data_IF_094090452733
#
_entry.id   IF_094090452733
#
_cell.length_a   1.000
_cell.length_b   1.000
_cell.length_c   1.000
_cell.angle_alpha   90.00
_cell.angle_beta   90.00
_cell.angle_gamma   90.00
#
_symmetry.space_group_name_H-M   'P 1'
#
loop_
_entity.id
_entity.type
_entity.pdbx_description
1 polymer ?
#
# COMPACT_ATOMS: atom_id res chain seq x y z
N UNK A 1 -12.22 9.39 25.97
CA UNK A 1 -10.66 7.70 25.65
C UNK A 1 -11.80 7.31 24.40
N UNK A 2 -10.80 6.73 23.27
CA UNK A 2 -10.73 5.39 22.42
C UNK A 2 -10.72 3.82 22.86
N UNK A 3 -11.47 3.18 22.14
CA UNK A 3 -10.94 1.60 22.23
C UNK A 3 -9.72 1.52 21.53
N UNK A 4 -9.66 2.10 20.52
CA UNK A 4 -8.83 1.85 19.71
C UNK A 4 -8.01 3.11 18.94
N UNK A 5 -6.77 3.46 18.92
CA UNK A 5 -6.18 4.38 18.21
C UNK A 5 -5.44 3.63 17.27
N UNK A 6 -5.48 4.27 15.62
CA UNK A 6 -5.02 3.59 14.46
C UNK A 6 -4.19 4.59 14.05
N UNK A 7 -2.81 4.45 14.14
CA UNK A 7 -1.95 5.24 13.56
C UNK A 7 -1.59 5.00 11.97
N UNK A 8 -1.71 5.69 11.09
CA UNK A 8 -1.99 5.57 9.82
C UNK A 8 -2.65 4.85 9.01
N UNK A 9 -3.35 6.30 8.03
CA UNK A 9 -4.86 5.43 7.53
C UNK A 9 -4.58 5.10 5.80
N UNK A 10 -3.35 4.35 5.75
CA UNK A 10 -3.20 3.35 4.46
C UNK A 10 -4.36 2.57 4.35
N UNK A 11 -4.50 1.43 4.00
CA UNK A 11 -5.08 0.05 3.34
C UNK A 11 -5.50 -0.38 4.76
N UNK A 12 -3.98 -0.70 5.67
CA UNK A 12 -4.43 -1.46 7.09
C UNK A 12 -4.79 -0.58 7.80
N UNK A 13 -5.02 0.45 7.81
CA UNK A 13 -5.25 0.88 8.89
C UNK A 13 -6.92 1.54 8.60
N UNK A 14 -7.45 1.86 7.84
CA UNK A 14 -8.75 1.96 6.76
C UNK A 14 -9.29 0.89 7.49
N UNK A 15 -8.65 -0.14 7.08
CA UNK A 15 -9.44 -1.39 7.10
C UNK A 15 -9.96 -1.98 8.48
N UNK A 16 -8.28 -1.64 9.35
CA UNK A 16 -8.71 -1.61 10.96
C UNK A 16 -9.89 -0.94 11.47
N UNK A 17 -10.22 0.64 10.95
CA UNK A 17 -11.24 1.50 11.37
C UNK A 17 -12.39 0.95 11.23
N UNK A 18 -12.44 0.09 9.91
CA UNK A 18 -13.79 -0.22 9.15
C UNK A 18 -14.19 -1.43 10.04
N UNK A 19 -13.54 -2.46 10.45
CA UNK A 19 -13.09 -3.82 11.04
C UNK A 19 -13.84 -3.25 12.63
N UNK A 20 -13.22 -2.57 12.94
CA UNK A 20 -13.38 -2.12 14.34
C UNK A 20 -14.89 -1.17 14.95
N UNK A 21 -15.33 -0.78 13.57
CA UNK A 21 -16.95 -0.05 13.84
C UNK A 21 -17.65 -0.96 13.96
N UNK A 22 -17.88 -2.47 12.76
CA UNK A 22 -18.35 -3.40 12.90
C UNK A 22 -18.21 -4.74 14.31
N UNK A 23 -17.17 -4.30 14.78
CA UNK A 23 -17.19 -4.85 16.26
C UNK A 23 -17.63 -3.86 16.96
N UNK A 24 -18.32 -2.97 17.34
CA UNK A 24 -19.09 -1.51 18.44
C UNK A 24 -17.53 -0.44 18.53
N UNK A 25 -16.77 -1.12 18.38
CA UNK A 25 -15.54 0.13 18.88
C UNK A 25 -15.27 0.98 18.56
N UNK A 26 -15.21 2.33 19.10
CA UNK A 26 -14.82 3.55 19.17
C UNK A 26 -13.38 3.89 18.59
N UNK A 27 -13.01 3.99 17.29
CA UNK A 27 -11.62 4.21 17.07
C UNK A 27 -11.61 5.97 16.65
N UNK A 28 -10.19 5.62 17.03
CA UNK A 28 -9.60 7.63 16.08
C UNK A 28 -8.71 6.59 15.38
N UNK A 29 -8.27 7.56 14.12
CA UNK A 29 -7.88 7.07 12.61
C UNK A 29 -6.85 8.27 12.54
N UNK A 30 -5.69 8.10 12.45
CA UNK A 30 -4.72 9.43 12.61
C UNK A 30 -3.88 9.20 10.95
N UNK A 31 -3.05 10.46 10.42
CA UNK A 31 -2.34 9.93 9.61
C UNK A 31 -1.98 11.36 9.42
N UNK A 32 -0.56 11.48 8.94
CA UNK A 32 0.32 12.83 8.80
C UNK A 32 -0.01 13.53 7.85
N UNK A 33 -0.72 12.85 6.71
CA UNK A 33 -1.14 13.28 5.17
C UNK A 33 -2.59 13.72 5.18
N UNK A 34 -2.62 15.10 4.42
CA UNK A 34 -3.77 14.97 4.18
C UNK A 34 -4.24 14.27 2.68
N UNK A 35 -5.79 13.64 2.70
CA UNK A 35 -6.07 12.68 1.49
C UNK A 35 -7.26 13.65 0.14
N UNK A 36 -6.48 13.54 -1.19
CA UNK A 36 -6.01 12.71 -1.61
C UNK A 36 -4.76 12.43 -1.31
N UNK A 37 -3.27 11.55 -0.83
CA UNK A 37 -2.06 11.35 -1.05
C UNK A 37 -1.57 10.23 -2.14
N UNK A 38 -0.20 10.71 -2.69
CA UNK A 38 -0.06 9.25 -3.26
C UNK A 38 0.89 8.50 -2.48
N UNK A 39 1.64 7.49 -2.61
CA UNK A 39 2.10 6.90 -2.15
C UNK A 39 2.89 5.60 -2.97
N UNK A 40 4.18 6.01 -3.06
CA UNK A 40 4.98 4.39 -3.83
C UNK A 40 4.39 3.22 -3.92
N UNK A 41 4.26 2.87 -4.69
CA UNK A 41 3.36 1.35 -4.73
C UNK A 41 3.37 1.16 -6.47
N UNK A 42 3.37 0.08 -6.57
CA UNK A 42 2.82 -1.21 -7.47
C UNK A 42 1.23 -0.65 -8.44
N UNK A 43 0.47 -0.42 -6.99
CA UNK A 43 -0.58 -0.04 -6.90
C UNK A 43 -2.08 -1.36 -7.24
N UNK A 44 -1.18 -3.03 -7.35
CA UNK A 44 -2.08 -3.65 -7.49
C UNK A 44 -2.50 -4.49 -6.39
N UNK A 45 -3.95 -4.36 -6.08
CA UNK A 45 -4.52 -5.19 -5.12
C UNK A 45 -4.85 -6.93 -5.55
N UNK A 46 -4.48 -7.54 -4.88
CA UNK A 46 -4.49 -9.35 -5.08
C UNK A 46 -5.84 -9.89 -4.76
N UNK A 47 -6.55 -10.75 -5.04
CA UNK A 47 -7.58 -11.73 -4.81
C UNK A 47 -7.51 -11.12 -3.05
N UNK A 48 -6.68 -11.52 -2.40
CA UNK A 48 -6.88 -11.38 -0.99
C UNK A 48 -7.46 -10.26 -0.70
N UNK A 49 -7.08 -9.12 -1.01
CA UNK A 49 -7.45 -7.57 -1.09
C UNK A 49 -9.01 -7.56 -1.22
N UNK A 50 -9.50 -8.56 -2.58
CA UNK A 50 -10.91 -8.23 -3.31
C UNK A 50 -11.96 -8.55 -2.25
N UNK A 51 -10.81 -9.96 -1.45
CA UNK A 51 -11.90 -10.31 -0.53
C UNK A 51 -12.20 -9.71 0.39
N UNK A 52 -11.55 -9.27 0.99
CA UNK A 52 -11.66 -7.81 2.40
C UNK A 52 -12.36 -6.82 2.06
N UNK A 53 -12.10 -6.30 0.47
CA UNK A 53 -13.44 -5.75 0.34
C UNK A 53 -14.43 -5.71 0.16
N UNK A 54 -15.04 -7.31 -0.17
CA UNK A 54 -16.22 -7.62 -0.45
C UNK A 54 -16.52 -7.82 0.94
N UNK A 55 -15.66 -8.82 1.72
CA UNK A 55 -16.51 -8.54 3.44
C UNK A 55 -16.67 -7.57 3.67
N UNK A 56 -16.23 -6.14 3.66
CA UNK A 56 -16.31 -4.92 4.07
C UNK A 56 -17.43 -3.76 2.79
N UNK A 57 -18.36 -4.81 2.22
CA UNK A 57 -19.07 -4.07 1.45
C UNK A 57 -18.69 -3.48 0.84
N UNK A 58 -17.69 -3.03 0.35
CA UNK A 58 -16.83 -2.21 -0.41
C UNK A 58 -16.68 -2.42 -2.22
N UNK A 59 -16.86 -3.48 -2.34
CA UNK A 59 -15.94 -3.52 -4.20
C UNK A 59 -17.05 -2.99 -5.08
N UNK A 60 -18.64 -2.66 -4.38
CA UNK A 60 -18.55 -2.31 -5.63
C UNK A 60 -18.72 -0.83 -6.14
N UNK A 61 -18.27 -0.13 -4.83
CA UNK A 61 -17.52 1.04 -5.17
C UNK A 61 -16.28 1.43 -5.75
N UNK A 62 -15.30 0.14 -5.50
CA UNK A 62 -13.92 0.05 -5.62
C UNK A 62 -14.37 -0.21 -7.28
N UNK A 63 -14.95 -0.78 -8.06
CA UNK A 63 -15.41 -1.61 -9.37
C UNK A 63 -15.70 0.19 -10.24
N UNK A 64 -16.20 1.38 -9.28
CA UNK A 64 -16.64 2.51 -9.88
C UNK A 64 -15.34 3.29 -9.89
N UNK A 65 -14.27 3.54 -9.42
CA UNK A 65 -12.27 3.66 -9.23
C UNK A 65 -11.81 4.10 -10.54
N UNK A 66 -11.06 5.01 -10.88
CA UNK A 66 -10.45 5.11 -12.24
C UNK A 66 -8.87 3.66 -11.68
N UNK A 67 -9.32 3.09 -12.39
CA UNK A 67 -8.02 1.69 -12.23
C UNK A 67 -8.58 0.60 -13.52
N UNK A 68 -7.72 -0.02 -13.36
CA UNK A 68 -7.57 -1.29 -14.28
C UNK A 68 -8.34 -2.23 -13.50
N UNK A 69 -9.33 -3.61 -13.95
CA UNK A 69 -9.51 -4.88 -14.00
C UNK A 69 -8.40 -5.92 -14.45
N UNK A 70 -7.79 -6.38 -13.42
CA UNK A 70 -6.67 -7.79 -13.45
C UNK A 70 -7.25 -9.15 -13.50
N UNK A 71 -6.73 -9.83 -14.72
CA UNK A 71 -7.28 -11.32 -14.96
C UNK A 71 -6.27 -11.76 -15.25
N UNK A 72 -5.15 -11.68 -15.77
CA UNK A 72 -3.51 -12.15 -15.92
C UNK A 72 -2.55 -11.47 -15.06
N UNK A 73 -1.79 -12.67 -15.30
CA UNK A 73 -0.07 -11.93 -14.82
C UNK A 73 0.66 -12.45 -15.49
N UNK A 74 1.61 -11.79 -16.40
CA UNK A 74 3.10 -12.27 -16.77
C UNK A 74 3.94 -12.10 -16.31
N UNK A 75 4.60 -13.31 -16.38
CA UNK A 75 5.84 -13.60 -16.04
C UNK A 75 7.13 -13.47 -16.81
N UNK A 76 7.93 -13.03 -17.22
CA UNK A 76 9.22 -12.79 -18.11
C UNK A 76 10.04 -13.17 -17.63
N UNK A 77 10.65 -13.88 -18.45
CA UNK A 77 12.42 -14.07 -17.77
C UNK A 77 13.59 -13.03 -18.82
N UNK A 78 14.81 -13.15 -18.60
CA UNK A 78 16.03 -12.35 -19.74
C UNK A 78 15.92 -12.82 -21.01
N UNK A 79 15.45 -14.02 -20.83
CA UNK A 79 15.30 -14.06 -22.20
C UNK A 79 14.22 -14.21 -23.27
N UNK A 80 13.57 -13.41 -22.55
CA UNK A 80 11.82 -13.35 -23.25
C UNK A 80 11.01 -14.48 -23.25
N UNK A 81 10.88 -15.49 -22.72
CA UNK A 81 10.15 -16.64 -22.66
C UNK A 81 9.17 -15.50 -21.37
N UNK A 82 7.99 -16.32 -21.31
CA UNK A 82 6.75 -15.71 -20.58
C UNK A 82 6.03 -17.44 -20.46
N UNK A 83 5.60 -16.63 -18.85
CA UNK A 83 4.47 -17.56 -17.96
C UNK A 83 3.40 -16.70 -18.08
N UNK A 84 2.01 -17.06 -18.54
CA UNK A 84 0.84 -16.64 -18.09
C UNK A 84 -0.23 -17.41 -17.04
N UNK A 85 -0.20 -16.45 -15.87
CA UNK A 85 -0.86 -17.03 -15.00
C UNK A 85 -2.35 -16.64 -15.07
N UNK A 86 -3.64 -16.84 -15.17
CA UNK A 86 -4.59 -16.32 -15.32
C UNK A 86 -5.31 -16.60 -14.07
N UNK A 87 -6.24 -15.44 -13.49
CA UNK A 87 -7.09 -15.36 -11.97
C UNK A 87 -8.26 -16.26 -12.26
N UNK A 88 -8.56 -17.81 -12.39
CA UNK A 88 -9.37 -17.69 -12.78
C UNK A 88 -9.94 -18.75 -11.41
N UNK A 89 -11.67 -18.62 -10.93
CA UNK A 89 -12.36 -19.05 -9.72
C UNK A 89 -12.45 -20.46 -9.59
N UNK A 90 -12.28 -21.11 -11.07
CA UNK A 90 -12.17 -22.42 -10.22
C UNK A 90 -10.97 -23.15 -10.34
N UNK A 91 -9.70 -22.55 -10.75
CA UNK A 91 -8.44 -22.85 -10.37
C UNK A 91 -7.89 -22.16 -9.10
N UNK A 92 -8.43 -21.81 -8.11
CA UNK A 92 -8.58 -21.28 -6.81
C UNK A 92 -9.60 -21.78 -5.70
N UNK A 93 -9.10 -21.94 -4.58
CA UNK A 93 -9.92 -21.85 -3.13
C UNK A 93 -10.75 -20.93 -2.87
N UNK A 94 -10.33 -19.91 -3.29
CA UNK A 94 -10.93 -18.53 -2.39
C UNK A 94 -11.51 -17.61 -3.91
N UNK A 95 -12.37 -18.68 -4.80
CA UNK A 95 -13.44 -18.20 -6.34
C UNK A 95 -12.56 -16.98 -6.58
N UNK A 96 -11.48 -16.10 -6.42
CA UNK A 96 -11.54 -14.93 -7.07
C UNK A 96 -11.02 -15.12 -8.33
N UNK A 97 -11.34 -14.02 -9.15
CA UNK A 97 -11.83 -13.98 -10.76
C UNK A 97 -10.07 -13.15 -11.31
N UNK A 98 -10.49 -12.26 -10.19
CA UNK A 98 -9.25 -11.20 -11.10
C UNK A 98 -9.16 -9.96 -9.38
N UNK A 99 -8.20 -8.91 -10.07
CA UNK A 99 -7.36 -7.91 -9.09
C UNK A 99 -7.73 -6.45 -9.62
N UNK A 100 -7.61 -5.57 -9.31
CA UNK A 100 -7.29 -4.22 -9.54
C UNK A 100 -6.17 -3.99 -9.53
N UNK A 101 -5.55 -2.95 -10.45
CA UNK A 101 -4.91 -1.81 -10.28
C UNK A 101 -5.71 -0.50 -10.12
N UNK A 102 -5.54 -0.02 -8.95
CA UNK A 102 -5.70 1.32 -8.96
C UNK A 102 -4.65 2.08 -8.14
N UNK A 103 -4.55 3.78 -8.96
CA UNK A 103 -3.20 4.43 -8.01
C UNK A 103 -3.84 4.97 -6.68
N UNK A 104 -2.78 4.63 -5.59
CA UNK A 104 -3.16 4.98 -4.31
C UNK A 104 -3.94 6.54 -4.09
N UNK A 105 -3.73 6.80 -4.90
CA UNK A 105 -4.06 8.38 -4.65
C UNK A 105 -5.71 8.53 -4.62
N UNK A 106 -6.16 7.61 -5.89
CA UNK A 106 -7.49 7.24 -5.80
C UNK A 106 -8.06 6.17 -4.61
N UNK A 107 -7.45 4.73 -4.79
CA UNK A 107 -7.92 3.72 -3.44
C UNK A 107 -7.73 4.28 -2.60
N UNK A 108 -6.35 4.34 -1.78
CA UNK A 108 -6.37 5.06 -0.55
C UNK A 108 -7.10 6.13 0.05
N UNK A 109 -7.59 7.33 -0.95
CA UNK A 109 -8.90 8.28 -0.53
C UNK A 109 -10.06 7.54 -0.30
N UNK A 110 -10.57 6.92 -1.04
CA UNK A 110 -11.90 5.47 -1.10
C UNK A 110 -11.72 5.28 -0.04
N UNK A 111 -10.76 4.55 0.87
CA UNK A 111 -11.23 4.11 2.01
C UNK A 111 -10.95 4.66 2.89
N UNK A 112 -10.28 5.62 3.23
CA UNK A 112 -9.96 6.93 3.72
C UNK A 112 -11.74 7.52 3.93
N UNK A 113 -12.43 7.96 3.30
CA UNK A 113 -13.50 8.50 3.08
C UNK A 113 -14.50 7.28 3.78
N UNK A 114 -14.61 5.86 3.12
CA UNK A 114 -15.42 5.24 4.34
C UNK A 114 -14.98 5.05 5.00
N UNK A 115 -13.62 5.31 6.34
CA UNK A 115 -13.56 4.78 7.69
C UNK A 115 -13.69 6.49 8.54
N UNK A 116 -13.54 7.15 7.75
CA UNK A 116 -14.02 8.39 8.29
C UNK A 116 -15.40 8.67 8.40
N UNK A 117 -16.12 8.02 7.61
CA UNK A 117 -18.03 7.82 7.91
C UNK A 117 -18.26 7.31 9.45
N UNK A 118 -17.08 6.66 9.78
CA UNK A 118 -17.62 5.00 11.12
C UNK A 118 -16.59 5.31 12.18
N UNK A 119 -15.51 6.38 12.12
CA UNK A 119 -14.75 6.62 13.12
C UNK A 119 -14.29 8.31 13.14
N UNK A 120 -13.49 8.57 14.32
CA UNK A 120 -13.39 9.88 14.41
C UNK A 120 -12.04 9.77 13.59
N UNK A 121 -11.72 11.03 13.15
CA UNK A 121 -10.40 10.86 12.05
C UNK A 121 -9.78 11.99 12.18
N UNK A 122 -8.24 11.84 11.70
CA UNK A 122 -7.57 13.16 11.80
C UNK A 122 -6.35 12.89 11.32
N UNK A 123 -6.77 13.89 9.93
CA UNK A 123 -5.46 14.35 8.85
C UNK A 123 -4.43 15.21 9.39
N UNK A 124 -3.09 15.67 8.48
CA UNK A 124 -2.16 16.38 9.07
C UNK A 124 -1.32 16.30 10.05
N UNK A 125 -2.19 15.13 11.14
CA UNK A 125 -1.27 14.70 12.72
C UNK A 125 -0.20 13.65 12.62
N UNK A 126 1.04 14.29 13.04
CA UNK A 126 2.08 13.19 12.75
C UNK A 126 2.02 12.98 13.95
N UNK A 127 1.86 11.28 14.27
CA UNK A 127 2.24 10.78 15.83
C UNK A 127 3.78 10.77 15.69
N UNK A 128 4.78 11.40 17.01
CA UNK A 128 6.25 10.97 16.87
C UNK A 128 6.37 10.29 18.20
N UNK A 129 5.34 10.32 19.28
CA UNK A 129 5.79 9.52 20.32
C UNK A 129 4.59 8.66 20.83
N UNK A 130 4.86 7.50 21.55
CA UNK A 130 3.75 7.10 22.70
C UNK A 130 3.62 7.34 23.71
N UNK A 131 2.85 7.05 24.78
CA UNK A 131 2.09 7.40 26.30
C UNK A 131 2.38 6.30 26.94
N UNK A 132 2.62 5.99 27.82
CA UNK A 132 3.19 4.59 28.31
C UNK A 132 2.47 4.89 30.34
N UNK A 133 2.21 4.30 30.88
CA UNK A 133 1.90 3.84 32.27
C UNK A 133 2.27 2.39 32.05
N UNK A 134 3.66 2.94 33.34
CA UNK A 134 4.67 1.55 33.02
C UNK A 134 4.94 1.13 32.51
N UNK A 135 4.15 -0.12 31.76
CA UNK A 135 4.98 -0.75 30.67
C UNK A 135 3.88 -1.02 29.16
N UNK A 136 2.82 -0.36 29.98
CA UNK A 136 2.08 -0.36 28.81
C UNK A 136 1.79 0.87 28.59
N UNK A 137 1.52 1.32 26.62
CA UNK A 137 0.85 1.71 26.25
C UNK A 137 -0.28 2.06 26.14
N UNK A 138 -0.51 3.45 26.55
CA UNK A 138 -2.04 4.11 26.77
C UNK A 138 -2.51 4.98 25.82
N UNK A 139 -1.52 5.48 25.08
CA UNK A 139 -2.11 6.37 23.90
C UNK A 139 -0.60 6.64 23.25
N UNK A 140 -1.01 8.01 22.24
CA UNK A 140 0.19 8.94 20.98
C UNK A 140 -0.10 9.86 22.05
N UNK A 141 1.18 11.00 21.35
CA UNK A 141 1.37 11.96 21.19
C UNK A 141 1.92 12.21 19.89
N UNK A 142 1.13 13.85 19.44
CA UNK A 142 1.94 13.96 18.02
C UNK A 142 2.00 15.76 17.88
N UNK A 143 1.71 16.14 16.79
CA UNK A 143 1.92 17.27 16.51
C UNK A 143 0.65 17.60 15.23
N UNK A 144 -0.37 18.31 15.26
CA UNK A 144 -0.96 19.03 13.91
C UNK A 144 -0.17 20.04 12.89
N UNK A 145 -0.90 19.70 11.20
CA UNK A 145 -0.08 20.47 10.82
C UNK A 145 0.03 22.37 11.60
N UNK A 146 -0.55 22.68 12.36
CA UNK A 146 -0.44 24.08 12.81
C UNK A 146 0.89 23.99 13.53
N UNK A 147 1.54 23.04 14.40
CA UNK A 147 1.93 22.64 15.20
C UNK A 147 1.61 22.77 16.08
N UNK A 148 0.55 22.63 16.57
CA UNK A 148 0.35 21.92 18.07
C UNK A 148 0.56 20.78 18.33
N UNK A 149 0.30 21.00 19.76
CA UNK A 149 0.90 19.47 20.10
C UNK A 149 -0.36 18.85 21.08
N UNK A 150 -0.86 17.89 20.09
CA UNK A 150 -1.65 16.75 20.98
C UNK A 150 -1.35 15.85 21.35
N UNK A 151 -2.73 15.07 22.48
CA UNK A 151 -1.87 13.62 22.93
C UNK A 151 -3.68 13.05 22.91
N UNK A 152 -3.61 11.76 22.64
CA UNK A 152 -4.57 10.94 22.36
C UNK A 152 -4.54 9.73 23.42
N UNK A 153 -5.77 9.11 24.05
CA UNK A 153 -5.44 8.40 24.75
C UNK A 153 -6.52 7.31 24.47
N UNK A 154 -6.14 5.75 24.47
CA UNK A 154 -7.06 4.56 24.34
C UNK A 154 -6.41 3.14 24.70
N UNK A 155 -6.81 2.37 25.01
CA UNK A 155 -7.08 0.61 25.47
C UNK A 155 -5.93 0.06 24.74
N UNK A 156 -5.96 0.94 23.02
CA UNK A 156 -5.56 -0.19 22.51
C UNK A 156 -4.75 0.60 21.41
N UNK A 157 -3.92 0.98 20.74
CA UNK A 157 -2.76 1.25 19.83
C UNK A 157 -2.22 0.09 18.50
N UNK A 158 -2.75 0.66 17.74
CA UNK A 158 -2.68 0.04 16.40
C UNK A 158 -1.51 0.58 15.35
N UNK A 159 -0.35 0.33 15.09
CA UNK A 159 0.75 0.74 14.21
C UNK A 159 0.33 0.31 12.89
N UNK A 160 -0.12 1.40 11.91
CA UNK A 160 -1.02 0.97 10.79
C UNK A 160 0.21 2.04 9.99
N UNK A 161 1.23 2.44 10.22
CA UNK A 161 2.09 3.49 9.95
C UNK A 161 3.01 3.42 8.60
N UNK A 162 2.85 2.03 8.24
CA UNK A 162 4.12 1.33 6.93
C UNK A 162 5.29 1.50 7.24
N UNK A 163 6.26 1.35 6.55
CA UNK A 163 7.25 0.25 6.68
C UNK A 163 8.72 0.89 7.36
N UNK A 164 8.31 2.42 8.18
CA UNK A 164 9.00 3.42 9.01
C UNK A 164 8.41 3.59 10.42
N UNK A 165 7.69 2.53 10.66
CA UNK A 165 6.69 2.72 11.77
C UNK A 165 7.14 3.32 13.18
N UNK A 166 6.95 4.53 13.65
CA UNK A 166 6.94 5.22 15.15
C UNK A 166 6.43 4.43 15.89
N UNK A 167 5.53 3.38 15.88
CA UNK A 167 4.68 2.94 16.59
C UNK A 167 5.36 1.60 17.01
N UNK A 168 6.04 0.77 15.85
CA UNK A 168 7.36 -0.44 16.10
C UNK A 168 8.31 0.24 16.76
N UNK A 169 8.73 1.20 15.97
CA UNK A 169 10.64 1.87 16.94
C UNK A 169 10.03 1.79 18.56
N UNK A 170 8.64 2.64 19.07
CA UNK A 170 8.66 3.20 20.05
C UNK A 170 8.16 2.03 21.33
N UNK A 171 8.26 1.16 20.50
CA UNK A 171 7.82 -0.48 21.68
C UNK A 171 9.09 -1.36 21.23
N UNK A 172 10.12 -0.66 20.77
CA UNK A 172 11.58 -1.74 20.36
C UNK A 172 11.30 -3.03 19.12
N UNK A 173 10.26 -2.87 18.61
CA UNK A 173 9.58 -3.92 17.37
C UNK A 173 10.27 -4.19 16.05
N UNK A 174 11.00 -2.41 16.22
CA UNK A 174 11.32 -2.43 14.50
C UNK A 174 12.90 -2.71 13.78
N UNK A 175 12.72 -3.90 13.29
CA UNK A 175 13.62 -4.35 12.84
C UNK A 175 13.94 -3.62 11.32
N UNK A 176 14.72 -3.81 10.37
CA UNK A 176 15.12 -3.27 9.12
C UNK A 176 16.24 -4.57 9.10
N UNK A 177 15.95 -5.35 8.25
CA UNK A 177 17.10 -6.56 7.54
C UNK A 177 17.03 -5.70 6.27
N UNK A 178 17.84 -5.83 5.84
CA UNK A 178 18.01 -4.83 4.45
C UNK A 178 18.63 -6.29 3.13
N UNK A 179 18.76 -7.26 3.73
CA UNK A 179 18.96 -8.65 2.92
C UNK A 179 17.47 -8.83 2.46
N UNK A 180 16.36 -8.30 3.57
CA UNK A 180 14.65 -8.77 3.30
C UNK A 180 14.05 -8.16 2.80
N UNK A 181 14.43 -6.27 2.65
CA UNK A 181 14.12 -5.22 2.69
C UNK A 181 14.01 -4.83 1.02
N UNK A 182 12.74 -4.66 0.47
CA UNK A 182 13.23 -4.34 -1.22
C UNK A 182 12.95 -2.51 -0.95
N UNK A 183 13.36 -2.22 -2.06
CA UNK A 183 13.47 -0.79 -2.43
C UNK A 183 13.08 -0.30 -4.18
N UNK A 184 12.19 0.47 -4.54
CA UNK A 184 11.74 0.43 -5.60
C UNK A 184 11.53 1.91 -6.27
N UNK A 185 11.29 2.17 -7.22
CA UNK A 185 11.10 3.37 -7.68
C UNK A 185 9.93 3.04 -8.86
N UNK A 186 9.16 4.02 -9.00
CA UNK A 186 8.00 3.77 -10.25
C UNK A 186 7.23 4.98 -10.55
N UNK A 187 6.57 5.30 -11.82
CA UNK A 187 5.93 6.62 -12.52
C UNK A 187 5.03 6.19 -13.24
N UNK A 188 3.89 7.06 -12.94
CA UNK A 188 2.93 6.99 -14.03
C UNK A 188 3.17 7.13 -15.80
N UNK A 189 2.81 6.36 -16.55
CA UNK A 189 3.13 6.77 -18.07
C UNK A 189 1.96 6.98 -19.22
N UNK A 190 1.34 7.47 -19.63
CA UNK A 190 0.18 8.36 -19.84
C UNK A 190 0.44 7.85 -21.51
N UNK A 191 -0.53 7.46 -22.38
CA UNK A 191 -0.48 6.62 -23.60
C UNK A 191 0.11 5.96 -23.59
N UNK A 192 0.32 4.94 -22.97
CA UNK A 192 1.16 3.62 -23.12
C UNK A 192 -0.02 2.93 -24.19
N UNK A 193 0.14 2.03 -25.20
CA UNK A 193 -0.12 1.03 -26.28
C UNK A 193 -0.23 -0.12 -25.79
N UNK A 194 -0.97 -0.63 -26.44
CA UNK A 194 -1.78 -2.34 -25.97
C UNK A 194 -1.50 -2.34 -24.46
N UNK A 195 -1.86 -1.91 -23.70
CA UNK A 195 -2.37 -2.13 -22.95
C UNK A 195 -3.57 -3.28 -22.33
N UNK A 196 -3.61 -4.10 -21.79
CA UNK A 196 -4.62 -5.14 -21.62
C UNK A 196 -5.30 -5.66 -19.92
N UNK A 197 -5.69 -6.69 -19.61
CA UNK A 197 -5.80 -7.04 -18.31
C UNK A 197 -5.32 -7.57 -17.48
N UNK A 198 -3.67 -7.16 -17.93
CA UNK A 198 -2.46 -7.82 -17.48
C UNK A 198 -2.00 -7.18 -16.70
N UNK A 199 -1.35 -7.87 -15.58
CA UNK A 199 0.01 -7.10 -14.86
C UNK A 199 1.41 -7.88 -15.36
N UNK A 200 2.12 -7.21 -15.42
CA UNK A 200 3.41 -7.96 -16.22
C UNK A 200 4.64 -7.88 -15.26
N UNK A 201 5.40 -8.84 -14.94
CA UNK A 201 6.45 -8.91 -13.95
C UNK A 201 7.68 -9.34 -14.76
N UNK A 202 8.41 -8.50 -15.69
CA UNK A 202 9.97 -8.93 -16.03
C UNK A 202 11.50 -8.78 -15.25
N UNK A 203 11.69 -9.93 -15.56
CA UNK A 203 12.91 -10.31 -14.41
C UNK A 203 14.39 -10.22 -15.66
N UNK A 204 14.61 -9.02 -15.64
CA UNK A 204 15.73 -8.39 -16.34
C UNK A 204 16.95 -8.45 -16.02
N UNK A 205 18.21 -9.09 -16.66
CA UNK A 205 19.40 -9.04 -15.79
C UNK A 205 20.07 -7.93 -15.53
N UNK A 206 19.92 -6.46 -15.53
CA UNK A 206 19.76 -5.31 -15.29
C UNK A 206 19.93 -5.10 -13.49
N UNK A 207 18.78 -5.25 -13.12
CA UNK A 207 17.83 -5.41 -12.29
C UNK A 207 17.47 -6.75 -11.00
N UNK A 208 18.21 -7.61 -11.65
CA UNK A 208 18.43 -9.21 -11.09
C UNK A 208 19.13 -8.70 -9.80
N UNK A 209 18.73 -9.30 -8.18
CA UNK A 209 17.25 -10.37 -8.05
C UNK A 209 16.48 -9.57 -7.82
N UNK A 210 16.00 -8.05 -8.85
CA UNK A 210 14.90 -7.47 -8.74
C UNK A 210 13.53 -7.82 -9.64
N UNK A 211 12.83 -6.83 -10.21
CA UNK A 211 12.08 -7.10 -11.35
C UNK A 211 11.84 -5.67 -11.61
N UNK A 212 11.46 -5.53 -13.09
CA UNK A 212 10.78 -4.44 -13.53
C UNK A 212 9.46 -4.73 -13.52
N UNK A 213 8.31 -3.67 -13.80
CA UNK A 213 6.76 -4.22 -13.68
C UNK A 213 6.18 -2.53 -14.54
N UNK A 214 5.35 -3.59 -15.58
CA UNK A 214 4.43 -2.68 -15.90
C UNK A 214 2.60 -3.16 -15.51
N UNK A 215 2.00 -2.03 -15.13
CA UNK A 215 0.82 -2.59 -14.65
C UNK A 215 -0.57 -1.31 -14.96
N UNK A 216 -0.98 -2.00 -15.94
CA UNK A 216 -2.20 -1.14 -15.99
C UNK A 216 -3.27 -0.40 -15.26
N UNK A 217 -3.21 0.71 -15.12
CA UNK A 217 -4.09 1.85 -13.93
C UNK A 217 -4.92 2.72 -14.64
N UNK A 218 -5.70 2.34 -15.56
CA UNK A 218 -7.33 2.76 -16.09
C UNK A 218 -6.36 3.35 -17.64
N UNK A 219 -7.54 3.70 -18.35
CA UNK A 219 -7.49 4.55 -20.09
C UNK A 219 -5.57 4.90 -20.32
N UNK A 220 -5.26 3.93 -21.63
CA UNK A 220 -3.94 3.90 -21.59
C UNK A 220 -2.89 4.45 -20.84
N UNK A 221 -2.88 3.73 -19.52
CA UNK A 221 -1.88 4.76 -18.27
C UNK A 221 -1.71 3.42 -17.42
N UNK A 222 -0.52 3.24 -17.16
CA UNK A 222 0.29 2.17 -16.71
C UNK A 222 1.35 2.70 -15.65
N UNK A 223 1.13 2.16 -14.15
CA UNK A 223 2.41 2.26 -13.01
C UNK A 223 3.28 1.01 -13.59
N UNK A 224 4.39 1.94 -13.79
CA UNK A 224 5.75 1.38 -14.49
C UNK A 224 6.99 1.57 -13.48
N UNK A 225 7.42 0.46 -12.91
CA UNK A 225 8.52 0.31 -11.82
C UNK A 225 9.52 -0.16 -12.29
N UNK A 226 10.70 -0.50 -11.16
CA UNK A 226 11.91 -1.96 -10.65
C UNK A 226 11.88 -1.55 -9.50
N UNK A 227 12.13 -2.53 -8.41
CA UNK A 227 12.34 -3.14 -7.06
C UNK A 227 13.21 -4.23 -7.26
N UNK A 228 14.93 -3.57 -5.99
CA UNK A 228 15.23 -4.36 -5.97
C UNK A 228 15.59 -4.00 -4.33
N UNK A 229 16.48 -5.50 -3.97
CA UNK A 229 17.08 -5.13 -2.96
C UNK A 229 17.80 -4.29 -2.07
N UNK A 230 17.96 -4.05 -0.65
CA UNK A 230 18.32 -2.60 0.02
C UNK A 230 19.47 -2.50 -0.35
N UNK A 231 19.80 -3.84 0.16
CA UNK A 231 21.36 -4.55 0.33
C UNK A 231 22.24 -4.24 -1.17
N UNK A 232 21.55 -4.84 -1.89
CA UNK A 232 22.38 -4.68 -3.77
C UNK A 232 22.36 -3.14 -3.78
N UNK A 233 21.27 -2.72 -3.60
CA UNK A 233 20.84 -1.22 -3.76
C UNK A 233 21.93 -0.45 -3.43
N UNK A 234 22.79 -0.65 -2.08
CA UNK A 234 23.47 -0.07 -1.75
C UNK A 234 25.02 -0.14 -1.46
N UNK A 235 25.07 -1.36 -1.74
CA UNK A 235 26.45 -2.28 -2.05
C UNK A 235 27.34 -1.91 -3.12
N UNK A 236 25.87 -2.20 -4.22
CA UNK A 236 26.80 -1.67 -5.83
C UNK A 236 26.36 -0.31 -6.24
N UNK A 237 25.90 0.65 -5.06
CA UNK A 237 25.55 2.00 -5.80
C UNK A 237 24.75 2.61 -6.74
N UNK A 238 24.01 1.06 -6.78
CA UNK A 238 22.53 1.35 -7.99
C UNK A 238 21.89 2.73 -8.33
N UNK A 239 21.26 3.20 -9.58
CA UNK A 239 20.45 4.19 -9.41
C UNK A 239 19.32 3.81 -10.08
N UNK A 240 18.36 3.31 -9.80
CA UNK A 240 17.21 2.59 -9.84
C UNK A 240 16.58 3.45 -10.49
N UNK A 241 16.55 4.89 -11.01
CA UNK A 241 15.99 6.13 -11.62
C UNK A 241 16.74 5.59 -13.20
N UNK A 242 17.91 5.54 -13.45
CA UNK A 242 18.77 4.98 -14.65
C UNK A 242 18.19 3.96 -15.24
N UNK A 243 18.21 2.72 -14.28
CA UNK A 243 18.08 1.59 -14.77
C UNK A 243 16.93 1.30 -14.99
N UNK A 244 15.35 2.20 -14.72
CA UNK A 244 14.35 1.84 -15.08
C UNK A 244 14.35 2.67 -16.37
N UNK A 245 14.94 3.78 -16.72
CA UNK A 245 15.03 4.59 -17.83
C UNK A 245 15.90 3.60 -18.63
N UNK A 246 16.94 3.17 -19.10
CA UNK A 246 17.29 2.19 -19.55
C UNK A 246 16.47 0.80 -19.69
N UNK A 247 15.63 0.11 -19.07
CA UNK A 247 14.84 -1.02 -19.57
C UNK A 247 13.99 -0.17 -20.60
N UNK A 248 13.63 0.93 -20.01
CA UNK A 248 12.69 1.17 -20.98
C UNK A 248 12.58 1.72 -22.45
N UNK A 249 13.86 2.29 -22.45
CA UNK A 249 14.56 2.37 -23.80
C UNK A 249 14.75 0.93 -24.93
N UNK A 250 15.44 -0.08 -23.80
CA UNK A 250 15.26 -1.42 -24.51
C UNK A 250 14.65 -2.00 -25.59
#
# INVERSE_FOLDING_TARGET
MYDAIIVGAGPAGTSAALYGNRLGLKTLLLDKSDFPRDKTCGDALSGKSVKILDDLDLLEGVNNLDGSIIQRIIFANPKHSECELLLDKSLNKQHISHGYVIPRSIFDNYMFEKAKNVSDAEEGFTVNDLLFEGNRVIGVKGKSVDGSEKEFRGNLILGADGPNSIVSKKVGLYQMDMDHTAVGIRCYYENVKDLTDQIELHYVEEINPGYFWIFPSGKNRANIGVGLLKSIVKKESRNLSEIMINIINS
#
